data_IF_789669594702
#
_entry.id   IF_789669594702
#
_cell.length_a   1.000
_cell.length_b   1.000
_cell.length_c   1.000
_cell.angle_alpha   90.00
_cell.angle_beta   90.00
_cell.angle_gamma   90.00
#
_symmetry.space_group_name_H-M   'P 1'
#
loop_
_entity.id
_entity.type
_entity.pdbx_description
1 polymer ?
#
# COMPACT_ATOMS: atom_id res chain seq x y z
N UNK A 1 3.85 -6.55 14.84
CA UNK A 1 4.88 -5.93 14.67
C UNK A 1 5.71 -6.62 13.80
N UNK A 2 6.53 -6.80 12.97
CA UNK A 2 7.19 -7.46 12.48
C UNK A 2 8.70 -6.21 12.04
N UNK A 3 10.02 -6.81 12.39
CA UNK A 3 11.00 -6.08 12.58
C UNK A 3 12.03 -6.57 11.37
N UNK A 4 12.39 -5.78 10.57
CA UNK A 4 13.34 -5.11 9.12
C UNK A 4 14.55 -4.50 9.99
N UNK A 5 15.75 -5.39 9.18
CA UNK A 5 16.42 -4.62 9.49
C UNK A 5 16.86 -3.46 8.00
N UNK A 6 17.84 -2.07 8.45
CA UNK A 6 17.64 -1.14 7.37
C UNK A 6 18.76 -0.80 7.69
N UNK A 7 19.45 -1.18 6.01
CA UNK A 7 20.91 0.12 6.24
C UNK A 7 20.93 1.82 6.47
N UNK A 8 20.91 2.06 6.52
CA UNK A 8 20.93 3.84 7.50
C UNK A 8 22.10 4.59 6.86
N UNK A 9 21.96 5.56 7.10
CA UNK A 9 23.71 6.20 7.53
C UNK A 9 24.04 6.67 8.61
N UNK A 10 25.80 6.25 8.86
CA UNK A 10 25.92 6.06 10.13
C UNK A 10 25.84 7.04 11.27
N UNK A 11 25.47 8.36 10.91
CA UNK A 11 24.83 9.33 11.73
C UNK A 11 23.49 9.01 12.43
N UNK A 12 22.66 8.68 11.62
CA UNK A 12 21.26 8.36 11.97
C UNK A 12 20.77 7.08 12.58
N UNK A 13 22.45 5.56 12.21
CA UNK A 13 22.02 4.75 13.44
C UNK A 13 22.28 5.36 14.61
N UNK A 14 23.98 6.26 15.02
CA UNK A 14 24.48 6.97 15.84
C UNK A 14 23.10 7.75 16.85
N UNK A 15 22.68 8.54 15.93
CA UNK A 15 21.75 9.42 16.51
C UNK A 15 19.84 8.01 16.92
N UNK A 16 19.79 7.24 16.17
CA UNK A 16 19.07 6.30 17.03
C UNK A 16 19.30 5.60 17.93
N UNK A 17 20.19 5.09 18.18
CA UNK A 17 21.09 4.53 19.29
C UNK A 17 21.08 5.37 20.97
N UNK A 18 21.27 6.59 20.66
CA UNK A 18 21.91 7.92 21.68
C UNK A 18 20.07 8.42 22.18
N UNK A 19 18.86 8.23 21.16
CA UNK A 19 18.01 8.77 21.59
C UNK A 19 17.22 7.68 22.57
N UNK A 20 16.05 8.38 22.87
CA UNK A 20 15.24 8.14 24.23
C UNK A 20 14.18 7.12 23.71
N UNK A 21 13.75 5.95 24.80
CA UNK A 21 12.26 5.36 24.26
C UNK A 21 11.30 6.72 23.29
N UNK A 22 10.87 7.38 23.92
CA UNK A 22 10.18 8.32 23.52
C UNK A 22 10.36 8.99 21.89
N UNK A 23 11.45 9.21 21.66
CA UNK A 23 12.39 10.05 20.22
C UNK A 23 12.34 8.58 19.49
N UNK A 24 12.54 7.62 19.60
CA UNK A 24 12.96 6.19 19.03
C UNK A 24 11.28 5.67 18.54
N UNK A 25 10.29 5.57 19.15
CA UNK A 25 9.49 5.38 18.84
C UNK A 25 8.55 6.42 17.95
N UNK A 26 8.81 7.58 18.01
CA UNK A 26 8.48 9.10 17.25
C UNK A 26 9.28 8.34 15.95
N UNK A 27 10.46 8.10 16.06
CA UNK A 27 11.52 7.88 14.66
C UNK A 27 10.71 6.68 14.21
N UNK A 28 10.14 5.45 14.66
CA UNK A 28 9.43 4.30 14.20
C UNK A 28 7.88 4.82 13.80
N UNK A 29 7.50 5.97 14.31
CA UNK A 29 5.97 6.22 13.27
C UNK A 29 6.19 6.87 12.54
N UNK A 30 7.11 7.43 11.81
CA UNK A 30 7.70 8.17 11.04
C UNK A 30 8.19 6.77 9.82
N UNK A 31 9.06 6.38 10.02
CA UNK A 31 9.79 5.33 9.27
C UNK A 31 8.44 4.60 8.89
N UNK A 32 7.91 4.13 9.57
CA UNK A 32 6.37 2.82 9.01
C UNK A 32 5.49 3.81 8.05
N UNK A 33 5.07 5.06 8.18
CA UNK A 33 4.42 6.18 7.56
C UNK A 33 5.23 6.37 6.58
N UNK A 34 6.48 6.67 5.98
CA UNK A 34 7.16 6.48 4.74
C UNK A 34 6.95 5.45 3.93
N UNK A 35 7.15 3.93 4.83
CA UNK A 35 7.43 2.86 4.38
C UNK A 35 6.31 2.63 3.24
N UNK A 36 5.13 2.73 4.58
CA UNK A 36 3.32 2.56 4.18
C UNK A 36 3.55 2.89 2.60
N UNK A 37 4.07 4.24 2.27
CA UNK A 37 3.79 5.16 0.95
C UNK A 37 4.35 4.38 -0.26
N UNK A 38 5.49 3.55 0.35
CA UNK A 38 6.31 2.92 -0.85
C UNK A 38 5.35 1.58 -1.18
N UNK A 39 4.69 1.18 -0.40
CA UNK A 39 3.35 -0.22 -0.15
C UNK A 39 2.00 0.32 -0.87
N UNK A 40 2.16 1.49 -0.51
CA UNK A 40 0.34 1.75 -0.62
C UNK A 40 0.65 3.06 -1.78
N UNK A 41 2.00 2.75 -2.97
CA UNK A 41 1.66 2.55 -4.35
C UNK A 41 0.40 1.96 -4.86
N UNK A 42 -0.63 2.12 -5.03
CA UNK A 42 -2.01 1.65 -5.46
C UNK A 42 -1.64 1.21 -6.67
N UNK A 43 -1.32 -0.55 -6.93
CA UNK A 43 -1.08 -1.13 -8.18
C UNK A 43 -2.00 -0.59 -8.90
N UNK A 44 -2.08 -0.40 -10.16
CA UNK A 44 -2.77 -0.35 -11.13
C UNK A 44 -3.50 -1.39 -10.95
N UNK A 45 -3.52 -2.60 -10.65
CA UNK A 45 -3.89 -4.23 -10.38
C UNK A 45 -4.58 -4.21 -9.19
N UNK A 46 -4.50 -3.56 -8.33
CA UNK A 46 -5.56 -3.34 -7.14
C UNK A 46 -6.64 -2.09 -7.18
N UNK A 47 -6.38 -1.14 -7.74
CA UNK A 47 -7.25 -0.36 -8.63
C UNK A 47 -8.25 -0.79 -9.27
N UNK A 48 -7.71 -1.68 -10.42
CA UNK A 48 -8.77 -2.72 -11.45
C UNK A 48 -9.45 -3.78 -10.76
N UNK A 49 -9.27 -4.45 -9.52
CA UNK A 49 -9.51 -5.31 -8.30
C UNK A 49 -10.18 -5.06 -7.97
N UNK A 50 -10.46 -3.66 -7.66
CA UNK A 50 -11.70 -2.87 -6.53
C UNK A 50 -12.68 -2.63 -7.64
N UNK A 51 -12.35 -1.90 -8.81
CA UNK A 51 -13.34 -1.46 -10.41
C UNK A 51 -13.78 -2.44 -10.45
N UNK A 52 -13.65 -4.03 -10.15
CA UNK A 52 -14.20 -5.15 -11.16
C UNK A 52 -14.91 -5.58 -9.65
N UNK A 53 -14.51 -5.71 -8.39
CA UNK A 53 -15.76 -6.01 -7.59
C UNK A 53 -16.71 -5.19 -7.45
N UNK A 54 -16.30 -3.93 -7.55
CA UNK A 54 -17.57 -3.00 -7.37
C UNK A 54 -18.68 -3.23 -8.49
N UNK A 55 -18.18 -3.14 -9.63
CA UNK A 55 -18.72 -3.60 -11.15
C UNK A 55 -19.69 -5.04 -10.89
N UNK A 56 -18.94 -6.28 -10.33
CA UNK A 56 -19.74 -7.17 -10.07
C UNK A 56 -20.81 -6.91 -8.88
N UNK A 57 -20.75 -6.41 -7.79
CA UNK A 57 -21.80 -5.97 -6.43
C UNK A 57 -22.89 -5.05 -7.47
N UNK A 58 -22.43 -4.14 -8.20
CA UNK A 58 -23.57 -3.26 -8.84
C UNK A 58 -23.99 -3.91 -10.27
N UNK A 59 -23.74 -5.56 -10.07
CA UNK A 59 -24.80 -6.58 -11.38
C UNK A 59 -24.31 -6.81 -12.38
N UNK A 60 -23.07 -5.85 -12.66
CA UNK A 60 -22.08 -6.27 -14.04
C UNK A 60 -21.58 -7.41 -13.58
N UNK A 61 -21.94 -8.54 -14.49
CA UNK A 61 -21.55 -9.65 -14.31
C UNK A 61 -20.49 -10.20 -15.58
N UNK A 62 -19.84 -11.18 -15.89
CA UNK A 62 -19.06 -11.49 -16.50
C UNK A 62 -20.15 -11.48 -18.27
N UNK A 63 -21.39 -12.01 -17.61
CA UNK A 63 -22.35 -12.12 -19.06
C UNK A 63 -22.92 -10.98 -19.58
N UNK A 64 -23.08 -9.99 -18.61
CA UNK A 64 -23.54 -9.06 -18.96
C UNK A 64 -22.66 -7.97 -19.33
N UNK A 65 -21.48 -8.25 -18.79
CA UNK A 65 -20.23 -7.13 -19.77
C UNK A 65 -20.34 -7.68 -21.39
N UNK A 66 -20.68 -9.14 -21.18
CA UNK A 66 -20.22 -9.94 -22.30
C UNK A 66 -21.50 -9.69 -23.75
N UNK A 67 -22.51 -9.42 -23.01
CA UNK A 67 -23.89 -9.29 -23.76
C UNK A 67 -23.56 -7.73 -24.19
N UNK A 68 -23.22 -6.84 -23.50
CA UNK A 68 -22.61 -5.00 -23.85
C UNK A 68 -21.54 -5.17 -24.60
N UNK A 69 -20.57 -5.72 -24.97
CA UNK A 69 -19.36 -6.07 -25.88
C UNK A 69 -20.08 -6.52 -26.86
N UNK A 70 -20.81 -7.33 -27.18
CA UNK A 70 -21.69 -7.93 -28.16
C UNK A 70 -22.33 -6.96 -29.43
N UNK A 71 -23.26 -6.58 -28.55
CA UNK A 71 -23.87 -5.32 -28.77
C UNK A 71 -23.11 -3.84 -29.52
N UNK A 72 -21.64 -3.81 -29.30
CA UNK A 72 -20.97 -2.93 -29.71
C UNK A 72 -20.76 -3.67 -31.37
N UNK A 73 -20.78 -4.98 -32.03
CA UNK A 73 -20.12 -5.64 -33.16
C UNK A 73 -21.01 -5.43 -34.18
#
# INVERSE_FOLDING_TARGET
>A
METISIEVEPEIARAYQEANLMERKKMQLVLNSSLKQFVNKRSLEKIIQEMQAQAQANGLTQEILDEILADDI
#
